data_IF_681686131298
#
_entry.id   IF_681686131298
#
_cell.length_a   1.000
_cell.length_b   1.000
_cell.length_c   1.000
_cell.angle_alpha   90.00
_cell.angle_beta   90.00
_cell.angle_gamma   90.00
#
_symmetry.space_group_name_H-M   'P 1'
#
loop_
_entity.id
_entity.type
_entity.pdbx_description
1 polymer ?
#
# COMPACT_ATOMS: atom_id res chain seq x y z
N UNK A 1 -20.20 9.14 -1.41
CA UNK A 1 -18.96 9.14 -1.54
C UNK A 1 -17.98 9.63 -3.18
N UNK A 2 -17.20 10.40 -2.86
CA UNK A 2 -17.17 10.70 -3.83
C UNK A 2 -16.10 9.77 -4.40
N UNK A 3 -15.91 8.67 -5.90
CA UNK A 3 -14.79 7.91 -6.19
C UNK A 3 -14.12 8.71 -7.14
N UNK A 4 -12.37 8.48 -6.99
CA UNK A 4 -11.94 9.34 -7.92
C UNK A 4 -12.57 8.63 -9.22
N UNK A 5 -12.21 9.55 -10.61
CA UNK A 5 -12.26 8.57 -11.72
C UNK A 5 -11.76 7.46 -12.24
N UNK A 6 -10.22 7.73 -11.92
CA UNK A 6 -9.14 6.36 -12.16
C UNK A 6 -9.50 5.45 -11.30
N UNK A 7 -10.07 5.74 -10.16
CA UNK A 7 -11.04 3.82 -9.42
C UNK A 7 -11.63 3.66 -10.23
N UNK A 8 -12.51 4.44 -11.00
CA UNK A 8 -13.56 4.28 -12.01
C UNK A 8 -13.23 3.13 -13.00
N UNK A 9 -12.36 3.78 -13.79
CA UNK A 9 -11.84 3.10 -15.12
C UNK A 9 -10.74 1.65 -14.34
N UNK A 10 -10.71 1.41 -13.56
CA UNK A 10 -10.46 0.22 -12.98
C UNK A 10 -10.98 -0.38 -12.32
N UNK A 11 -12.26 0.13 -12.39
CA UNK A 11 -13.53 -1.19 -11.83
C UNK A 11 -13.87 -1.23 -10.36
N UNK A 12 -13.10 0.34 -9.68
CA UNK A 12 -13.06 -0.08 -8.45
C UNK A 12 -14.14 1.31 -8.21
N UNK A 13 -15.60 0.81 -7.80
CA UNK A 13 -16.96 1.94 -7.98
C UNK A 13 -17.61 2.42 -6.36
N UNK A 14 -17.42 1.59 -5.74
CA UNK A 14 -17.96 1.02 -4.36
C UNK A 14 -16.84 1.10 -3.11
N UNK A 15 -16.97 1.40 -2.01
CA UNK A 15 -16.41 1.24 -0.83
C UNK A 15 -17.18 0.29 0.25
N UNK A 16 -16.63 -0.35 1.09
CA UNK A 16 -17.73 -1.32 2.28
C UNK A 16 -18.09 -0.50 3.21
N UNK A 17 -17.76 0.74 3.74
CA UNK A 17 -18.23 1.72 4.33
C UNK A 17 -18.90 2.94 4.13
N UNK A 18 -19.60 3.69 4.83
CA UNK A 18 -20.25 4.53 4.22
C UNK A 18 -19.77 6.24 4.96
N UNK A 19 -19.06 6.26 5.39
CA UNK A 19 -18.22 7.15 6.85
C UNK A 19 -17.30 8.11 5.93
N UNK A 20 -17.33 9.41 5.85
CA UNK A 20 -15.92 10.30 4.89
C UNK A 20 -14.86 9.68 4.95
N UNK A 21 -14.28 9.93 4.25
CA UNK A 21 -12.67 9.69 4.50
C UNK A 21 -11.84 10.59 5.10
N UNK A 22 -10.73 10.62 6.18
CA UNK A 22 -10.00 11.07 6.65
C UNK A 22 -9.13 12.06 5.96
N UNK A 23 -8.34 11.57 4.19
CA UNK A 23 -7.52 11.96 4.00
C UNK A 23 -6.26 11.47 4.39
N UNK A 24 -4.87 12.38 4.02
CA UNK A 24 -3.80 11.73 4.27
C UNK A 24 -2.63 11.41 3.55
N UNK A 25 -1.62 11.43 3.65
CA UNK A 25 -0.66 11.09 3.11
C UNK A 25 -0.07 9.89 3.28
N UNK A 26 0.29 8.34 2.00
CA UNK A 26 0.84 7.36 2.34
C UNK A 26 2.08 7.24 1.94
N UNK A 27 3.02 6.38 2.69
CA UNK A 27 4.55 6.61 2.12
C UNK A 27 5.30 7.44 2.42
N UNK A 28 5.31 8.24 2.99
CA UNK A 28 5.53 9.70 3.44
C UNK A 28 7.30 9.51 3.86
N UNK A 29 7.59 8.82 4.49
CA UNK A 29 9.08 7.64 4.73
C UNK A 29 8.54 6.11 4.06
N UNK A 30 10.05 5.22 3.95
CA UNK A 30 10.35 3.88 4.33
C UNK A 30 9.63 3.68 4.94
N UNK A 31 9.60 4.12 6.53
CA UNK A 31 9.25 3.41 7.62
C UNK A 31 7.60 3.23 8.01
N UNK A 32 6.60 4.01 7.13
CA UNK A 32 5.41 4.19 6.85
C UNK A 32 4.82 2.48 6.17
N UNK A 33 5.60 1.74 5.43
CA UNK A 33 4.72 1.06 4.80
C UNK A 33 6.28 0.19 4.72
N UNK A 34 5.25 -1.26 5.42
CA UNK A 34 6.68 -2.19 4.87
C UNK A 34 5.45 -3.58 4.98
N UNK A 35 6.09 -4.66 4.16
CA UNK A 35 5.65 -5.91 3.74
C UNK A 35 6.13 -6.96 4.15
N UNK A 36 5.64 -7.97 4.72
CA UNK A 36 6.39 -9.16 5.81
C UNK A 36 5.72 -10.02 4.28
N UNK A 37 6.04 -11.17 3.49
CA UNK A 37 4.70 -12.00 3.10
C UNK A 37 5.05 -13.49 3.77
N UNK A 38 3.59 -13.69 3.76
CA UNK A 38 3.24 -15.11 4.47
C UNK A 38 3.48 -15.82 3.17
N UNK A 39 4.36 -17.07 3.51
CA UNK A 39 4.74 -18.03 2.41
C UNK A 39 3.20 -19.11 2.57
N UNK A 40 3.61 -20.13 1.00
CA UNK A 40 2.63 -21.41 0.79
C UNK A 40 2.54 -22.14 2.07
N UNK A 41 3.97 -22.29 3.03
CA UNK A 41 3.91 -23.23 4.37
C UNK A 41 3.35 -22.28 5.72
N UNK A 42 2.91 -21.47 5.59
CA UNK A 42 2.67 -20.16 6.54
C UNK A 42 3.75 -19.24 7.28
N UNK A 43 4.72 -19.79 7.12
CA UNK A 43 6.06 -18.84 8.13
C UNK A 43 5.92 -17.29 6.63
N UNK A 44 6.51 -16.52 7.90
CA UNK A 44 6.48 -15.28 7.74
C UNK A 44 8.16 -15.12 6.71
N UNK A 45 8.45 -14.07 6.05
CA UNK A 45 9.60 -13.25 5.28
C UNK A 45 9.89 -11.97 6.02
N UNK A 46 10.81 -12.28 7.17
CA UNK A 46 10.44 -11.44 7.90
C UNK A 46 11.43 -10.01 7.61
N UNK A 47 11.78 -8.85 7.99
CA UNK A 47 11.99 -7.61 7.56
C UNK A 47 13.51 -7.82 8.97
N UNK A 48 14.61 -8.14 8.23
CA UNK A 48 15.95 -8.28 9.30
C UNK A 48 16.98 -6.93 9.49
N UNK A 49 16.72 -6.52 8.41
CA UNK A 49 16.79 -4.98 8.24
C UNK A 49 16.51 -4.32 7.66
N UNK A 50 16.26 -2.53 7.44
CA UNK A 50 15.66 -1.60 7.05
C UNK A 50 16.68 -1.11 5.83
N UNK A 51 15.54 -1.15 4.28
CA UNK A 51 15.98 -0.37 3.20
C UNK A 51 17.04 0.47 3.31
N UNK A 52 18.61 -0.13 2.97
CA UNK A 52 19.93 0.75 3.07
C UNK A 52 19.15 1.50 1.65
N UNK A 53 18.67 3.08 0.81
CA UNK A 53 18.21 3.73 0.08
C UNK A 53 18.55 3.22 -1.44
N UNK A 54 17.49 2.27 -2.32
CA UNK A 54 17.57 1.76 -3.37
C UNK A 54 16.38 1.89 -3.93
N UNK A 55 16.40 2.90 -4.86
CA UNK A 55 15.14 3.18 -5.61
C UNK A 55 15.47 2.51 -6.92
N UNK A 56 14.62 1.37 -7.05
CA UNK A 56 14.61 0.12 -7.98
C UNK A 56 13.42 0.86 -9.47
N UNK A 57 14.39 1.69 -9.99
CA UNK A 57 13.44 2.29 -10.97
C UNK A 57 14.32 3.12 -12.25
N UNK A 58 15.76 4.01 -12.15
CA UNK A 58 16.36 4.33 -13.04
C UNK A 58 16.78 3.40 -13.95
N UNK A 59 16.10 3.27 -14.96
CA UNK A 59 17.04 2.47 -15.98
C UNK A 59 16.22 3.08 -17.17
#
# INVERSE_FOLDING_TARGET
>A
MNVPEIDKLLGIEVYATKTAGTGGVIRESVDDFKVEEVLVDGSKAEIEKGPEKQVLGAT
#
